data_IF_985720795103
#
_entry.id   IF_985720795103
#
_cell.length_a   1.000
_cell.length_b   1.000
_cell.length_c   1.000
_cell.angle_alpha   90.00
_cell.angle_beta   90.00
_cell.angle_gamma   90.00
#
_symmetry.space_group_name_H-M   'P 1'
#
loop_
_entity.id
_entity.type
_entity.pdbx_description
1 polymer ?
#
# COMPACT_ATOMS: atom_id res chain seq x y z
N UNK A 1 -10.46 -12.31 0.32
CA UNK A 1 -9.63 -11.33 1.41
C UNK A 1 -8.28 -11.88 1.80
N UNK A 2 -8.35 -13.13 2.22
CA UNK A 2 -7.08 -13.89 2.75
C UNK A 2 -5.74 -13.76 1.59
N UNK A 3 -6.37 -14.07 0.67
CA UNK A 3 -4.86 -14.03 -0.94
C UNK A 3 -4.70 -12.28 -1.07
N UNK A 4 -5.14 -11.41 -1.23
CA UNK A 4 -4.73 -10.10 -1.19
C UNK A 4 -4.08 -9.58 0.02
N UNK A 5 -4.04 -9.73 1.64
CA UNK A 5 -3.27 -10.38 2.21
C UNK A 5 -1.58 -10.53 2.49
N UNK A 6 -1.85 -11.92 1.24
CA UNK A 6 -0.66 -12.61 1.37
C UNK A 6 0.36 -11.63 0.44
N UNK A 7 -0.43 -11.10 -0.49
CA UNK A 7 -0.03 -10.30 -1.54
C UNK A 7 0.42 -9.07 -1.35
N UNK A 8 0.21 -8.21 -0.32
CA UNK A 8 0.14 -7.45 0.76
C UNK A 8 1.35 -7.31 1.03
N UNK A 9 1.73 -8.67 1.97
CA UNK A 9 2.93 -8.67 3.01
C UNK A 9 4.00 -9.04 2.14
N UNK A 10 3.72 -9.57 0.60
CA UNK A 10 5.05 -9.96 0.05
C UNK A 10 5.04 -8.99 -1.13
N UNK A 11 4.30 -7.70 -1.33
CA UNK A 11 4.73 -6.71 -1.44
C UNK A 11 5.45 -5.64 -0.52
N UNK A 12 5.04 -5.56 0.52
CA UNK A 12 5.38 -4.87 1.63
C UNK A 12 6.97 -5.17 1.82
N UNK A 13 7.40 -6.66 1.95
CA UNK A 13 8.77 -6.94 1.73
C UNK A 13 9.29 -6.73 0.86
N UNK A 14 9.41 -6.66 -0.47
CA UNK A 14 10.10 -5.78 -1.73
C UNK A 14 9.76 -4.59 -1.24
N UNK A 15 9.04 -3.55 -0.88
CA UNK A 15 9.29 -2.20 -0.55
C UNK A 15 10.41 -2.10 0.47
N UNK A 16 10.35 -3.05 0.90
CA UNK A 16 11.26 -3.04 2.76
C UNK A 16 12.74 -3.14 1.76
N UNK A 17 13.28 -3.40 0.88
CA UNK A 17 14.78 -3.99 0.08
C UNK A 17 14.70 -3.18 -0.71
N UNK A 18 13.53 -2.57 -1.32
CA UNK A 18 14.20 -1.37 -2.45
C UNK A 18 13.94 0.10 -2.21
N UNK A 19 12.90 -0.05 -1.07
CA UNK A 19 12.83 1.47 -0.96
C UNK A 19 13.82 2.16 0.26
N UNK A 20 14.68 2.43 -0.10
CA UNK A 20 15.82 2.80 1.38
C UNK A 20 15.05 3.98 1.68
N UNK A 21 15.21 4.04 3.26
CA UNK A 21 14.55 4.63 4.26
C UNK A 21 14.52 3.93 5.87
N UNK A 22 15.00 3.06 5.81
CA UNK A 22 15.20 2.41 7.14
C UNK A 22 13.74 1.89 7.84
N UNK A 23 12.75 2.21 6.68
CA UNK A 23 11.41 1.29 7.42
C UNK A 23 11.22 -0.27 6.78
N UNK A 24 10.92 -0.96 8.32
CA UNK A 24 10.89 -2.30 8.21
C UNK A 24 9.24 -2.69 7.14
N UNK A 25 9.20 -3.94 6.86
CA UNK A 25 7.94 -4.80 6.11
C UNK A 25 6.76 -4.19 6.28
N UNK A 26 6.91 -4.55 8.02
CA UNK A 26 5.27 -4.22 8.52
C UNK A 26 5.12 -2.70 8.37
N UNK A 27 5.76 -1.56 8.64
CA UNK A 27 5.54 -0.22 8.38
C UNK A 27 5.33 -0.05 6.60
N UNK A 28 5.81 -0.76 5.50
CA UNK A 28 5.13 -0.60 4.35
C UNK A 28 3.67 -1.51 4.37
N UNK A 29 3.40 -2.70 5.14
CA UNK A 29 2.22 -3.27 5.01
C UNK A 29 0.95 -2.35 5.24
N UNK A 30 1.58 -2.20 6.77
CA UNK A 30 0.27 -0.79 7.49
C UNK A 30 0.21 0.14 6.49
N UNK A 31 1.10 0.68 5.60
CA UNK A 31 0.76 1.68 4.67
C UNK A 31 0.06 0.99 3.53
N UNK A 32 -0.01 0.06 3.15
CA UNK A 32 -0.56 -0.51 2.00
C UNK A 32 -2.18 -0.79 2.51
N UNK A 33 -1.65 -1.34 3.49
CA UNK A 33 -3.54 -1.31 4.08
C UNK A 33 -4.03 -0.10 4.15
N UNK A 34 -3.33 0.97 4.77
CA UNK A 34 -4.24 2.28 4.44
C UNK A 34 -4.10 3.47 3.67
N UNK A 35 -3.41 2.55 2.74
CA UNK A 35 -3.60 3.20 0.87
C UNK A 35 -4.77 1.90 0.59
N UNK A 36 -5.04 0.77 0.92
CA UNK A 36 -6.57 0.23 0.31
C UNK A 36 -7.52 0.92 0.87
N UNK A 37 -7.47 1.04 2.44
CA UNK A 37 -8.49 1.66 3.11
C UNK A 37 -9.30 2.89 2.42
N UNK A 38 -8.18 3.61 2.27
CA UNK A 38 -7.94 5.36 1.85
C UNK A 38 -9.00 4.78 0.42
N UNK A 39 -8.09 3.60 -0.57
CA UNK A 39 -8.83 3.44 -1.93
C UNK A 39 -10.37 3.35 -1.90
N UNK A 40 -10.67 2.61 -0.97
CA UNK A 40 -12.22 1.85 -0.50
C UNK A 40 -12.95 3.44 0.28
N UNK A 41 -12.37 4.20 0.99
CA UNK A 41 -13.65 4.94 1.18
C UNK A 41 -13.29 6.14 -0.24
N UNK A 42 -12.27 5.97 -0.65
CA UNK A 42 -12.41 7.09 -2.19
C UNK A 42 -13.01 6.78 -3.45
N UNK A 43 -13.55 4.98 -4.09
CA UNK A 43 -13.98 4.57 -4.64
C UNK A 43 -15.43 3.79 -4.58
N UNK A 44 -15.59 3.85 -3.29
CA UNK A 44 -17.00 3.37 -2.46
C UNK A 44 -16.83 1.91 -2.29
N UNK A 45 -17.32 1.34 -1.48
CA UNK A 45 -17.08 -0.07 -0.93
C UNK A 45 -17.51 -1.20 -1.66
N UNK A 46 -18.70 -0.56 -2.32
CA UNK A 46 -19.38 -1.76 -3.48
C UNK A 46 -18.37 -1.33 -4.85
N UNK A 47 -17.94 -0.86 -5.27
CA UNK A 47 -17.14 -0.33 -6.26
C UNK A 47 -15.42 -1.33 -6.20
N UNK A 48 -15.06 -1.12 -5.03
CA UNK A 48 -13.99 -1.83 -4.25
C UNK A 48 -14.40 -3.52 -4.15
N UNK A 49 -15.97 -4.04 -3.89
CA UNK A 49 -16.10 -5.52 -3.81
C UNK A 49 -16.49 -5.97 -5.03
N UNK A 50 -16.87 -5.26 -6.16
CA UNK A 50 -16.64 -5.74 -7.31
C UNK A 50 -15.49 -5.74 -8.24
N UNK A 51 -14.17 -5.90 -7.60
CA UNK A 51 -12.74 -5.63 -8.44
C UNK A 51 -12.13 -6.87 -8.00
N UNK A 52 -11.56 -7.51 -8.39
CA UNK A 52 -11.03 -8.47 -8.52
C UNK A 52 -9.59 -8.70 -7.11
N UNK A 53 -9.35 -9.09 -6.35
CA UNK A 53 -8.01 -9.13 -5.80
C UNK A 53 -6.83 -8.37 -6.69
N UNK A 54 -6.41 -9.33 -7.67
CA UNK A 54 -5.49 -8.86 -8.70
C UNK A 54 -5.95 -7.16 -9.34
N UNK A 55 -7.21 -6.76 -9.20
CA UNK A 55 -7.15 -5.38 -9.82
C UNK A 55 -6.90 -4.48 -8.55
N UNK A 56 -7.64 -4.75 -7.53
CA UNK A 56 -6.81 -4.26 -6.43
C UNK A 56 -5.35 -4.27 -6.15
N UNK A 57 -4.85 -4.98 -6.33
CA UNK A 57 -3.58 -5.31 -5.99
C UNK A 57 -2.48 -4.00 -6.99
N UNK A 58 -2.92 -4.43 -8.64
CA UNK A 58 -2.99 -3.32 -9.57
C UNK A 58 -2.65 -2.02 -9.27
N UNK A 59 -3.68 -1.80 -8.52
CA UNK A 59 -3.87 -0.06 -8.46
C UNK A 59 -3.16 0.06 -7.36
N UNK A 60 -3.13 -0.89 -6.47
CA UNK A 60 -2.09 -0.36 -4.73
C UNK A 60 -0.71 -0.04 -5.59
N UNK A 61 -0.27 -0.76 -6.13
CA UNK A 61 0.86 -1.34 -6.95
C UNK A 61 1.39 -0.08 -8.24
N UNK A 62 0.26 0.90 -8.31
CA UNK A 62 0.49 2.17 -9.31
C UNK A 62 0.85 3.23 -8.62
N UNK A 63 -0.16 3.27 -7.63
CA UNK A 63 -0.39 4.36 -6.56
C UNK A 63 1.09 4.22 -5.95
N UNK A 64 2.00 3.50 -5.50
CA UNK A 64 2.79 3.33 -4.68
C UNK A 64 4.35 3.30 -5.29
N UNK A 65 4.39 2.79 -6.70
CA UNK A 65 5.21 3.44 -7.52
C UNK A 65 5.02 4.87 -8.17
N UNK A 66 4.02 5.46 -8.16
CA UNK A 66 4.04 6.95 -8.19
C UNK A 66 4.16 7.90 -6.89
N UNK A 67 3.91 7.52 -5.85
CA UNK A 67 4.85 7.99 -4.59
C UNK A 67 6.25 7.51 -4.49
N UNK A 68 6.91 6.47 -5.20
CA UNK A 68 8.50 6.29 -4.88
C UNK A 68 8.68 7.41 -6.17
N UNK A 69 8.09 7.39 -7.04
CA UNK A 69 8.68 8.60 -8.40
C UNK A 69 9.16 9.76 -7.77
N UNK A 70 7.70 9.99 -6.74
CA UNK A 70 7.53 11.42 -6.25
C UNK A 70 8.52 11.92 -5.09
N UNK A 71 9.50 10.74 -4.80
CA UNK A 71 9.67 10.52 -3.58
C UNK A 71 8.91 10.95 -1.75
N UNK A 72 8.02 10.53 -2.21
CA UNK A 72 6.64 11.12 -1.10
C UNK A 72 6.50 10.00 0.07
N UNK A 73 6.65 8.37 -0.21
CA UNK A 73 6.73 7.32 0.36
C UNK A 73 7.46 7.78 2.15
N UNK A 74 8.60 8.05 1.81
CA UNK A 74 9.10 8.29 3.22
C UNK A 74 8.46 9.33 4.14
N UNK A 75 8.23 10.29 3.46
CA UNK A 75 7.52 11.40 4.09
C UNK A 75 5.89 11.26 4.86
N UNK A 76 5.53 9.91 4.09
CA UNK A 76 3.21 9.50 4.30
C UNK A 76 4.43 8.57 5.34
N UNK A 77 5.39 7.92 5.50
CA UNK A 77 5.63 7.09 6.34
C UNK A 77 5.87 7.29 7.68
N UNK A 78 6.97 9.03 8.02
CA UNK A 78 7.17 9.44 9.00
C UNK A 78 5.86 10.01 9.22
N UNK A 79 5.08 10.16 8.41
CA UNK A 79 3.71 11.40 9.25
C UNK A 79 3.02 10.17 9.92
N UNK A 80 2.82 9.20 9.16
CA UNK A 80 2.48 7.90 9.91
C UNK A 80 2.57 7.64 11.40
N UNK A 81 3.52 8.01 12.02
CA UNK A 81 4.37 7.36 13.07
C UNK A 81 4.10 8.54 14.46
N UNK A 82 3.60 9.54 13.31
CA UNK A 82 3.51 10.95 14.86
C UNK A 82 1.86 11.07 15.11
N UNK A 83 1.17 10.07 14.79
CA UNK A 83 -0.72 9.93 15.32
C UNK A 83 -0.32 8.84 16.28
#
# INVERSE_FOLDING_TARGET
MARLEIELRAYATELAIHVPGGYSAEDFYDFLRNLYNASVRHHGEETVEQMSDETVLKVLKSQVRELIQLKRIGKLLVRRDRI
#
